data_IF_021918698378
#
_entry.id   IF_021918698378
#
_cell.length_a   1.000
_cell.length_b   1.000
_cell.length_c   1.000
_cell.angle_alpha   90.00
_cell.angle_beta   90.00
_cell.angle_gamma   90.00
#
_symmetry.space_group_name_H-M   'P 1'
#
loop_
_entity.id
_entity.type
_entity.pdbx_description
1 polymer ?
#
# COMPACT_ATOMS: atom_id res chain seq x y z
N UNK A 1 -4.71 10.78 0.55
CA UNK A 1 -4.17 10.95 -0.23
C UNK A 1 -2.85 9.99 -0.16
N UNK A 2 -2.18 9.39 -1.14
CA UNK A 2 -1.14 8.18 -1.16
C UNK A 2 0.24 8.74 -0.19
N UNK A 3 1.30 8.17 0.47
CA UNK A 3 2.52 8.00 1.23
C UNK A 3 3.37 8.39 -0.21
N UNK A 4 4.50 8.82 0.00
CA UNK A 4 5.25 9.26 -0.99
C UNK A 4 6.48 7.85 -0.66
N UNK A 5 6.60 7.89 -1.91
CA UNK A 5 7.70 7.10 -2.48
C UNK A 5 9.21 6.80 -3.19
N UNK A 6 10.09 6.27 -2.84
CA UNK A 6 11.20 6.37 -3.73
C UNK A 6 11.18 5.66 -5.00
N UNK A 7 11.66 5.67 -5.91
CA UNK A 7 11.96 4.90 -7.21
C UNK A 7 13.16 4.12 -6.93
N UNK A 8 13.08 3.15 -7.18
CA UNK A 8 13.77 1.85 -6.58
C UNK A 8 15.57 2.22 -7.16
N UNK A 9 16.02 3.11 -7.90
CA UNK A 9 16.99 3.86 -8.25
C UNK A 9 17.26 4.56 -7.30
N UNK A 10 16.60 5.34 -6.57
CA UNK A 10 16.72 6.52 -5.71
C UNK A 10 16.79 6.05 -4.18
N UNK A 11 15.96 4.55 -4.20
CA UNK A 11 16.18 3.51 -3.05
C UNK A 11 17.80 3.24 -3.10
N UNK A 12 18.35 2.77 -3.76
CA UNK A 12 19.75 1.71 -4.05
C UNK A 12 20.73 2.58 -4.10
N UNK A 13 20.81 4.13 -5.13
CA UNK A 13 22.16 4.71 -5.37
C UNK A 13 21.86 5.99 -4.49
N UNK A 14 20.80 6.78 -4.07
CA UNK A 14 20.83 7.73 -2.95
C UNK A 14 20.46 7.58 -2.19
N UNK A 15 19.79 7.28 -1.56
CA UNK A 15 19.62 6.48 -0.23
C UNK A 15 20.24 5.01 0.34
N UNK A 16 20.98 4.47 -0.38
CA UNK A 16 21.95 3.53 -0.06
C UNK A 16 21.23 2.44 0.50
N UNK A 17 19.96 2.11 0.82
CA UNK A 17 18.96 1.00 1.52
C UNK A 17 18.98 0.10 0.59
N UNK A 18 18.83 -1.81 0.85
CA UNK A 18 18.37 -2.95 0.63
C UNK A 18 17.32 -2.24 0.03
N UNK A 19 16.50 -3.08 -1.20
CA UNK A 19 15.74 -2.95 -2.20
C UNK A 19 14.55 -4.32 -0.93
N UNK A 20 13.89 -4.01 -0.32
CA UNK A 20 13.17 -4.71 0.45
C UNK A 20 12.19 -6.19 -0.31
N UNK A 21 11.42 -7.11 0.04
CA UNK A 21 10.69 -7.75 -0.89
C UNK A 21 9.48 -7.38 -1.08
N UNK A 22 8.40 -7.58 -1.57
CA UNK A 22 7.30 -6.96 -2.29
C UNK A 22 6.48 -7.06 -1.32
N UNK A 23 6.31 -7.56 -0.13
CA UNK A 23 5.44 -7.87 0.91
C UNK A 23 6.05 -6.99 1.93
N UNK A 24 7.02 -5.80 1.74
CA UNK A 24 7.28 -4.44 2.10
C UNK A 24 7.30 -3.48 1.56
N UNK A 25 6.07 -2.87 1.24
CA UNK A 25 6.27 -1.70 0.35
C UNK A 25 6.84 -0.86 0.64
N UNK A 26 7.81 0.12 -0.66
CA UNK A 26 8.72 1.19 -0.52
C UNK A 26 8.52 2.32 0.07
N UNK A 27 6.54 2.38 0.38
CA UNK A 27 6.38 3.95 0.97
C UNK A 27 5.88 3.69 2.66
N UNK A 28 6.56 2.32 2.90
CA UNK A 28 6.38 1.77 4.37
C UNK A 28 7.97 1.85 5.12
N UNK A 29 8.74 2.34 4.32
CA UNK A 29 10.04 2.51 4.79
C UNK A 29 10.65 3.55 5.63
N UNK A 30 10.66 3.12 6.99
CA UNK A 30 10.96 4.35 7.68
C UNK A 30 12.52 5.22 7.71
N UNK A 31 12.21 5.85 7.00
CA UNK A 31 13.56 6.75 6.46
C UNK A 31 13.22 8.35 6.66
N UNK A 32 13.86 9.46 7.52
CA UNK A 32 13.61 10.81 7.78
C UNK A 32 12.87 11.43 6.57
N UNK A 33 13.67 11.13 5.20
CA UNK A 33 13.67 11.88 4.04
C UNK A 33 12.00 11.15 3.27
N UNK A 34 11.60 10.18 3.58
CA UNK A 34 10.60 9.50 2.92
C UNK A 34 9.82 10.28 3.84
N UNK A 35 9.34 9.89 5.66
CA UNK A 35 8.59 10.41 6.19
C UNK A 35 8.19 12.01 5.95
N UNK A 36 9.33 12.71 5.89
CA UNK A 36 8.99 14.08 6.02
C UNK A 36 8.41 14.14 4.06
N UNK A 37 8.65 13.55 2.80
CA UNK A 37 8.35 13.62 1.81
C UNK A 37 6.57 13.06 1.81
N UNK A 38 6.09 12.04 2.57
CA UNK A 38 4.73 11.74 2.69
C UNK A 38 3.84 12.65 3.62
N UNK A 39 4.51 13.29 4.48
CA UNK A 39 3.60 14.57 5.60
C UNK A 39 3.66 15.51 4.51
N UNK A 40 4.51 16.33 3.72
CA UNK A 40 4.55 17.32 2.69
C UNK A 40 3.48 17.25 1.54
N UNK A 41 2.91 15.73 1.18
CA UNK A 41 2.82 15.49 -0.25
C UNK A 41 0.86 15.06 0.44
N UNK A 42 0.47 15.08 1.81
CA UNK A 42 -0.27 14.38 2.65
C UNK A 42 -1.52 14.90 2.21
N UNK A 43 -1.38 16.69 2.15
CA UNK A 43 -2.41 17.37 2.02
C UNK A 43 -2.17 18.34 0.66
N UNK A 44 -2.96 18.30 -0.35
CA UNK A 44 -3.14 19.16 -1.54
C UNK A 44 -3.19 20.72 -1.20
N UNK A 45 -3.41 21.15 -0.41
CA UNK A 45 -3.35 22.66 0.56
C UNK A 45 -1.72 23.18 0.98
N UNK A 46 -1.21 22.33 1.13
CA UNK A 46 0.14 22.42 1.66
C UNK A 46 1.17 23.12 0.28
N UNK A 47 1.67 24.34 0.95
CA UNK A 47 2.49 24.91 0.18
C UNK A 47 3.33 24.45 -0.60
N UNK A 48 4.40 24.12 -1.76
CA UNK A 48 5.71 23.10 -2.03
C UNK A 48 6.33 23.23 -2.92
N UNK A 49 7.84 23.85 -2.00
CA UNK A 49 8.48 24.64 -2.87
C UNK A 49 8.90 24.09 -4.12
N UNK A 50 9.24 24.63 -5.09
CA UNK A 50 9.79 23.63 -6.60
C UNK A 50 11.31 24.29 -6.82
N UNK A 51 11.83 22.87 -7.34
CA UNK A 51 12.95 22.84 -7.63
C UNK A 51 13.18 24.14 -9.42
N UNK A 52 13.21 25.35 -8.93
CA UNK A 52 13.04 26.47 -10.29
C UNK A 52 14.14 25.96 -11.30
N UNK A 53 15.24 25.74 -10.71
CA UNK A 53 16.27 25.47 -11.82
C UNK A 53 16.18 23.92 -13.00
N UNK A 54 15.24 22.99 -12.34
CA UNK A 54 15.13 21.80 -13.47
C UNK A 54 13.84 22.57 -14.33
N UNK A 55 14.04 22.28 -15.46
CA UNK A 55 12.73 23.02 -16.25
C UNK A 55 12.29 22.29 -17.31
N UNK A 56 12.58 21.03 -17.20
CA UNK A 56 11.83 20.07 -18.42
C UNK A 56 10.55 19.19 -17.30
N UNK A 57 10.68 19.12 -16.45
CA UNK A 57 9.76 18.85 -14.98
C UNK A 57 9.66 19.32 -14.16
N UNK A 58 8.11 19.20 -13.38
CA UNK A 58 8.21 20.29 -11.94
C UNK A 58 8.46 19.29 -11.12
N UNK A 59 9.58 19.32 -10.52
CA UNK A 59 10.32 18.90 -9.46
C UNK A 59 10.13 19.67 -7.83
N UNK A 60 9.62 19.41 -6.69
CA UNK A 60 9.69 19.79 -5.91
C UNK A 60 10.71 19.56 -4.32
N UNK A 61 11.10 20.45 -3.84
CA UNK A 61 12.05 20.37 -2.65
C UNK A 61 11.16 19.47 -1.77
N UNK A 62 12.11 18.86 -1.04
CA UNK A 62 11.97 17.60 0.30
C UNK A 62 13.38 18.18 1.14
N UNK A 63 13.02 18.81 2.08
CA UNK A 63 13.72 19.29 2.89
C UNK A 63 13.79 18.87 4.71
N UNK A 64 14.82 18.11 5.10
CA UNK A 64 14.64 17.59 6.82
C UNK A 64 16.16 17.48 7.01
N UNK A 65 16.48 18.24 8.08
CA UNK A 65 17.56 18.08 8.58
C UNK A 65 18.83 18.14 7.15
N UNK A 66 19.38 17.05 7.91
CA UNK A 66 20.76 17.47 6.44
C UNK A 66 20.36 16.78 4.97
N UNK A 67 19.35 16.25 5.09
CA UNK A 67 18.72 15.39 3.58
C UNK A 67 17.87 16.33 3.29
N UNK A 68 18.28 16.30 1.62
CA UNK A 68 17.44 16.88 0.76
C UNK A 68 17.13 15.77 -0.79
N UNK A 69 15.91 16.15 -1.15
CA UNK A 69 15.26 15.30 -2.32
C UNK A 69 14.91 16.02 -2.78
N UNK A 70 14.40 15.28 -4.35
CA UNK A 70 13.71 16.13 -5.70
C UNK A 70 12.44 14.98 -5.43
N UNK A 71 10.91 15.42 -5.12
CA UNK A 71 10.33 14.65 -5.45
C UNK A 71 9.31 15.51 -6.81
N UNK A 72 8.92 14.31 -7.91
CA UNK A 72 7.87 14.29 -8.90
C UNK A 72 6.79 14.13 -8.02
N UNK A 73 5.93 14.43 -8.96
CA UNK A 73 4.10 13.80 -8.80
C UNK A 73 3.75 13.46 -9.83
N UNK A 74 2.90 12.43 -9.69
CA UNK A 74 2.37 11.57 -10.80
C UNK A 74 0.85 11.83 -10.57
N UNK A 75 -0.20 12.13 -10.81
CA UNK A 75 -1.43 12.75 -10.47
C UNK A 75 -1.43 12.64 -9.29
N UNK A 76 -1.74 12.07 -8.54
CA UNK A 76 -1.76 12.42 -6.73
C UNK A 76 -0.57 11.29 -5.74
N UNK A 77 0.46 10.31 -6.50
CA UNK A 77 1.83 9.88 -6.35
C UNK A 77 2.97 10.28 -5.92
N UNK A 78 3.14 11.13 -4.80
CA UNK A 78 4.68 11.45 -4.94
C UNK A 78 5.97 10.25 -5.14
N UNK A 79 6.96 10.60 -6.08
CA UNK A 79 8.09 10.05 -6.10
C UNK A 79 9.23 10.64 -5.61
N UNK A 80 9.92 10.29 -5.00
CA UNK A 80 11.26 10.51 -4.75
C UNK A 80 12.27 10.06 -5.80
N UNK A 81 12.74 11.04 -7.04
CA UNK A 81 13.46 10.38 -7.58
C UNK A 81 14.99 10.95 -8.02
N UNK A 82 15.19 11.80 -6.47
CA UNK A 82 16.76 12.09 -6.07
C UNK A 82 16.46 12.12 -4.54
N UNK A 83 17.74 11.92 -4.17
CA UNK A 83 17.79 12.26 -2.56
C UNK A 83 19.48 12.36 -2.35
N UNK A 84 19.98 13.01 -1.25
CA UNK A 84 21.35 13.31 -0.63
C UNK A 84 21.12 13.84 0.33
N UNK A 85 22.53 13.63 1.27
CA UNK A 85 22.70 14.85 2.52
C UNK A 85 23.61 15.76 2.05
N UNK A 86 22.85 17.28 3.26
CA UNK A 86 23.98 18.12 2.74
C UNK A 86 25.21 17.96 3.79
N UNK A 87 26.20 17.47 3.14
CA UNK A 87 27.89 17.27 4.01
C UNK A 87 28.21 19.10 4.69
N UNK A 88 28.86 19.26 5.25
CA UNK A 88 29.11 20.53 6.52
C UNK A 88 30.44 20.94 5.65
N UNK A 89 30.30 21.92 5.03
CA UNK A 89 31.19 22.81 4.33
C UNK A 89 30.76 22.61 2.95
N UNK A 90 30.41 21.99 2.29
CA UNK A 90 30.14 21.57 0.76
C UNK A 90 29.33 22.91 0.19
N UNK A 91 30.63 23.25 -0.69
CA UNK A 91 30.43 24.41 -1.30
C UNK A 91 29.40 24.37 -2.54
N UNK A 92 28.62 22.96 -3.26
CA UNK A 92 27.67 22.91 -3.69
C UNK A 92 26.27 22.13 -2.47
N UNK A 93 25.58 23.17 -3.11
CA UNK A 93 24.02 22.38 -2.76
C UNK A 93 23.57 21.41 -3.32
N UNK A 94 22.82 20.62 -2.68
CA UNK A 94 22.36 19.27 -3.49
C UNK A 94 21.52 19.71 -4.74
N UNK A 95 21.12 20.70 -4.92
CA UNK A 95 19.90 21.23 -5.50
C UNK A 95 21.33 21.82 -6.99
N UNK A 96 21.95 22.16 -7.22
CA UNK A 96 22.64 22.63 -7.80
C UNK A 96 23.94 21.16 -8.54
N UNK A 97 24.02 20.49 -7.63
CA UNK A 97 24.38 18.71 -8.29
C UNK A 97 23.45 18.52 -9.17
N UNK A 98 22.01 18.67 -8.64
CA UNK A 98 21.16 17.82 -8.92
C UNK A 98 20.80 18.54 -10.84
N UNK A 99 21.20 20.10 -10.66
CA UNK A 99 20.64 20.79 -12.07
C UNK A 99 22.24 20.26 -12.94
N UNK A 100 23.51 20.17 -12.56
CA UNK A 100 24.23 19.76 -12.85
C UNK A 100 24.03 18.77 -14.06
N UNK A 101 23.66 17.12 -12.88
CA UNK A 101 23.39 16.57 -13.66
C UNK A 101 22.35 16.20 -14.71
N UNK A 102 21.40 17.20 -14.52
CA UNK A 102 20.43 17.28 -15.49
C UNK A 102 20.73 17.65 -16.80
N UNK A 103 21.81 18.95 -16.50
CA UNK A 103 22.30 19.52 -18.04
C UNK A 103 23.32 18.64 -18.36
N UNK A 104 23.64 17.85 -17.96
CA UNK A 104 25.04 16.86 -18.56
C UNK A 104 23.77 16.10 -19.11
N UNK A 105 23.03 15.26 -18.60
CA UNK A 105 22.26 14.35 -18.99
C UNK A 105 21.52 14.64 -20.15
N UNK A 106 20.97 15.95 -20.67
CA UNK A 106 20.24 16.83 -21.69
C UNK A 106 21.81 16.73 -22.49
N UNK A 107 22.48 16.93 -22.35
CA UNK A 107 24.10 16.68 -23.31
C UNK A 107 23.98 16.04 -24.04
N UNK A 108 24.29 14.78 -22.85
CA UNK A 108 23.96 13.08 -23.49
C UNK A 108 23.15 12.55 -24.37
N UNK A 109 21.79 12.87 -24.39
CA UNK A 109 20.50 13.01 -24.96
C UNK A 109 20.61 13.49 -26.16
N UNK A 110 20.64 14.91 -25.89
CA UNK A 110 20.55 15.68 -27.43
C UNK A 110 21.81 15.03 -28.57
N UNK A 111 23.20 14.31 -28.22
CA UNK A 111 23.99 13.75 -29.15
C UNK A 111 23.74 12.16 -29.47
N UNK A 112 22.65 11.61 -29.01
CA UNK A 112 22.37 10.56 -29.48
C UNK A 112 20.61 10.56 -30.15
N UNK A 113 20.17 11.39 -29.94
CA UNK A 113 18.40 11.37 -30.52
C UNK A 113 18.50 12.45 -31.38
N UNK A 114 18.10 12.09 -32.65
CA UNK A 114 17.52 13.23 -33.76
C UNK A 114 16.40 14.61 -33.75
N UNK A 115 15.75 14.30 -32.49
CA UNK A 115 14.60 14.82 -31.76
C UNK A 115 15.29 15.69 -30.50
N UNK A 116 15.96 17.09 -30.44
CA UNK A 116 16.75 17.20 -29.24
C UNK A 116 15.86 18.04 -27.89
N UNK A 117 16.51 17.90 -26.91
CA UNK A 117 15.22 18.39 -25.95
C UNK A 117 16.02 19.63 -26.21
N UNK A 118 15.01 20.64 -25.78
CA UNK A 118 15.02 22.14 -26.12
C UNK A 118 15.04 22.89 -24.53
N UNK A 119 14.19 22.27 -23.67
CA UNK A 119 15.01 22.35 -22.07
C UNK A 119 15.99 22.62 -21.55
N UNK A 120 16.24 23.57 -20.42
CA UNK A 120 17.65 23.35 -20.38
C UNK A 120 18.57 22.22 -19.65
N UNK A 121 17.54 21.69 -19.21
CA UNK A 121 17.67 20.10 -18.37
C UNK A 121 17.16 18.93 -18.66
N UNK A 122 17.09 17.72 -18.34
CA UNK A 122 16.64 16.59 -18.40
C UNK A 122 17.19 15.66 -17.40
N UNK A 123 15.50 15.75 -16.86
CA UNK A 123 15.45 14.74 -15.70
C UNK A 123 14.79 13.46 -15.65
N UNK A 124 14.92 12.72 -17.04
CA UNK A 124 13.93 11.88 -17.67
C UNK A 124 14.82 10.38 -16.90
N UNK A 125 15.86 10.61 -16.88
CA UNK A 125 16.77 9.22 -16.63
C UNK A 125 16.57 9.14 -15.09
N UNK A 126 15.58 9.87 -14.12
CA UNK A 126 15.61 9.85 -12.98
C UNK A 126 14.03 9.66 -12.44
N UNK A 127 13.38 9.69 -13.30
CA UNK A 127 12.05 9.62 -13.47
C UNK A 127 11.65 8.17 -13.08
N UNK A 128 10.66 7.57 -12.39
CA UNK A 128 10.44 6.27 -12.19
C UNK A 128 9.58 5.32 -13.77
N UNK A 129 10.83 4.40 -13.88
CA UNK A 129 10.68 3.55 -14.99
C UNK A 129 9.50 2.27 -14.65
N UNK A 130 9.63 1.44 -15.75
CA UNK A 130 8.74 0.18 -15.86
C UNK A 130 8.69 -0.50 -14.09
N UNK A 131 9.71 -0.65 -14.43
CA UNK A 131 10.07 -1.53 -12.95
C UNK A 131 9.18 -1.08 -11.59
N UNK A 132 9.74 0.26 -11.63
CA UNK A 132 8.74 1.18 -10.56
C UNK A 132 7.25 0.72 -10.33
N UNK A 133 6.91 0.94 -11.39
CA UNK A 133 5.38 0.81 -11.80
C UNK A 133 4.63 -0.64 -11.39
N UNK A 134 5.76 -1.53 -12.09
CA UNK A 134 5.41 -2.78 -12.00
C UNK A 134 5.25 -3.31 -10.01
N UNK A 135 6.52 -2.83 -9.55
CA UNK A 135 6.42 -2.70 -8.30
C UNK A 135 5.53 -2.30 -6.96
N UNK A 136 5.37 -1.01 -7.85
CA UNK A 136 3.67 -0.29 -6.91
C UNK A 136 2.40 -1.09 -7.17
N UNK A 137 2.24 -1.54 -8.50
CA UNK A 137 1.19 -2.60 -8.24
C UNK A 137 0.94 -3.66 -7.91
N UNK A 138 1.90 -4.73 -7.48
CA UNK A 138 2.60 -5.48 -7.00
C UNK A 138 2.15 -5.33 -5.34
N UNK A 139 2.78 -4.30 -4.67
CA UNK A 139 2.74 -3.66 -3.64
C UNK A 139 1.13 -3.29 -2.96
N UNK A 140 0.76 -2.76 -3.96
CA UNK A 140 -1.01 -2.57 -3.50
C UNK A 140 -1.85 -3.69 -3.70
N UNK A 141 -1.40 -4.91 -4.50
CA UNK A 141 -2.20 -6.06 -4.12
C UNK A 141 -2.11 -6.99 -2.22
N UNK A 142 -0.48 -6.45 -2.41
CA UNK A 142 -0.16 -6.86 -0.67
C UNK A 142 -1.02 -5.74 0.27
N UNK A 143 -0.84 -4.76 0.17
CA UNK A 143 -1.72 -3.48 1.11
C UNK A 143 -3.13 -4.26 1.19
N UNK A 144 -3.81 -4.25 -0.21
CA UNK A 144 -5.02 -4.66 -0.32
C UNK A 144 -5.49 -6.83 0.74
N UNK A 145 -4.33 -7.26 0.25
CA UNK A 145 -4.59 -8.32 1.46
C UNK A 145 -4.21 -8.32 2.59
N UNK A 146 -3.38 -7.17 3.28
CA UNK A 146 -3.03 -7.27 4.94
C UNK A 146 -4.42 -6.07 5.23
N UNK A 147 -4.69 -5.30 4.71
CA UNK A 147 -6.24 -4.69 5.00
C UNK A 147 -7.46 -5.72 4.97
N UNK A 148 -7.67 -6.86 4.06
CA UNK A 148 -8.22 -8.05 4.10
C UNK A 148 -8.28 -8.83 4.91
N UNK A 149 -7.04 -9.30 5.23
CA UNK A 149 -6.46 -9.67 6.34
C UNK A 149 -7.04 -8.86 7.80
N UNK A 150 -6.96 -8.24 8.12
CA UNK A 150 -7.28 -7.48 9.32
C UNK A 150 -8.85 -7.13 9.06
N UNK A 151 -9.57 -6.75 8.53
CA UNK A 151 -10.59 -6.89 8.50
C UNK A 151 -11.41 -8.42 8.60
N UNK A 152 -10.99 -9.24 8.30
CA UNK A 152 -11.30 -10.66 8.47
C UNK A 152 -11.54 -11.26 10.13
N UNK A 153 -10.15 -10.50 10.09
CA UNK A 153 -9.65 -10.78 11.77
C UNK A 153 -10.54 -10.11 12.67
N UNK A 154 -10.79 -8.87 12.42
CA UNK A 154 -11.97 -7.96 13.18
C UNK A 154 -13.12 -8.44 13.55
N UNK A 155 -13.67 -8.49 12.20
CA UNK A 155 -15.37 -9.05 11.96
C UNK A 155 -15.66 -10.28 12.61
N UNK A 156 -14.08 -11.17 13.03
CA UNK A 156 -14.39 -12.59 13.22
C UNK A 156 -14.21 -12.36 14.80
N UNK A 157 -12.94 -11.79 15.18
CA UNK A 157 -13.31 -11.11 16.68
C UNK A 157 -14.54 -10.59 17.24
N UNK A 158 -15.20 -9.37 16.48
CA UNK A 158 -16.58 -8.95 17.06
C UNK A 158 -17.46 -9.72 17.01
N UNK A 159 -17.81 -11.10 16.01
CA UNK A 159 -18.66 -11.76 15.89
C UNK A 159 -18.63 -12.32 17.14
N UNK A 160 -17.39 -13.40 17.39
CA UNK A 160 -16.87 -14.04 18.68
C UNK A 160 -17.52 -13.83 19.61
N UNK A 161 -17.59 -12.48 20.29
CA UNK A 161 -18.15 -11.29 21.10
C UNK A 161 -19.01 -11.21 21.54
N UNK A 162 -19.63 -11.36 20.14
CA UNK A 162 -21.39 -11.14 20.59
C UNK A 162 -22.46 -12.06 19.83
N UNK A 163 -21.70 -12.71 19.12
CA UNK A 163 -22.73 -14.12 18.37
C UNK A 163 -23.14 -13.48 17.20
N UNK A 164 -23.28 -12.01 16.79
CA UNK A 164 -24.12 -11.40 15.67
C UNK A 164 -23.20 -11.19 14.31
N UNK A 165 -24.05 -11.14 13.52
CA UNK A 165 -23.29 -11.17 12.09
C UNK A 165 -22.52 -9.61 12.28
N UNK A 166 -21.12 -9.60 11.97
CA UNK A 166 -20.17 -7.94 11.39
C UNK A 166 -19.95 -8.25 10.22
N UNK A 167 -20.14 -6.80 9.75
CA UNK A 167 -19.73 -6.64 7.77
C UNK A 167 -18.52 -5.64 7.89
N UNK A 168 -18.49 -5.58 6.92
CA UNK A 168 -17.11 -4.82 6.39
C UNK A 168 -17.39 -4.43 4.64
N UNK A 169 -17.46 -3.17 4.57
CA UNK A 169 -17.29 -2.92 3.08
C UNK A 169 -15.91 -2.84 2.22
N UNK A 170 -15.95 -3.27 1.16
CA UNK A 170 -14.64 -3.60 0.78
C UNK A 170 -14.95 -2.62 -0.58
N UNK A 171 -15.64 -1.91 -1.17
CA UNK A 171 -15.95 -0.76 -2.01
C UNK A 171 -16.77 -1.57 -3.43
N UNK A 172 -16.36 -2.60 -3.65
CA UNK A 172 -17.43 -3.59 -4.64
C UNK A 172 -17.97 -4.82 -4.49
N UNK A 173 -17.61 -5.17 -3.07
CA UNK A 173 -18.18 -6.28 -2.18
C UNK A 173 -18.40 -5.70 -0.64
N UNK A 174 -19.41 -6.94 0.03
CA UNK A 174 -19.67 -6.55 1.56
C UNK A 174 -19.24 -7.90 1.61
N UNK A 175 -18.07 -8.21 2.74
CA UNK A 175 -17.88 -9.64 3.59
C UNK A 175 -18.99 -9.46 4.92
N UNK A 176 -19.51 -10.07 5.36
CA UNK A 176 -19.96 -10.75 6.79
C UNK A 176 -19.85 -11.79 7.50
N UNK A 177 -19.26 -11.63 9.00
CA UNK A 177 -19.10 -12.89 9.73
C UNK A 177 -20.01 -13.03 10.28
N UNK A 178 -20.33 -14.06 10.76
CA UNK A 178 -20.74 -14.43 11.78
C UNK A 178 -20.63 -15.98 12.81
N UNK A 179 -20.02 -15.50 13.77
CA UNK A 179 -19.37 -17.11 14.83
C UNK A 179 -20.24 -17.55 15.76
N UNK A 180 -21.04 -18.22 16.16
CA UNK A 180 -21.77 -18.63 17.13
C UNK A 180 -21.42 -20.08 18.16
N UNK A 181 -20.67 -20.19 19.24
CA UNK A 181 -21.20 -21.42 19.88
C UNK A 181 -23.03 -21.69 19.68
N UNK A 182 -22.78 -22.93 19.35
CA UNK A 182 -24.04 -23.86 19.59
C UNK A 182 -24.23 -24.55 20.68
N UNK A 183 -25.22 -24.84 21.21
CA UNK A 183 -25.66 -25.87 22.26
C UNK A 183 -24.86 -26.76 22.86
N UNK A 184 -24.62 -27.53 21.67
CA UNK A 184 -23.79 -28.84 21.28
C UNK A 184 -22.32 -28.47 21.18
N UNK A 185 -21.59 -27.58 21.85
CA UNK A 185 -19.81 -27.47 21.81
C UNK A 185 -19.32 -27.22 20.49
N UNK A 186 -20.21 -27.10 19.92
CA UNK A 186 -19.46 -26.73 18.37
C UNK A 186 -19.53 -25.27 18.20
N UNK A 187 -18.17 -24.23 17.25
CA UNK A 187 -18.32 -23.30 17.18
C UNK A 187 -18.46 -23.20 15.85
N UNK A 188 -19.79 -22.61 15.22
CA UNK A 188 -19.93 -22.38 13.97
C UNK A 188 -19.61 -21.48 13.34
N UNK A 189 -18.93 -21.30 12.45
CA UNK A 189 -18.52 -19.74 11.93
C UNK A 189 -19.42 -20.03 10.37
N UNK A 190 -20.26 -18.63 10.08
CA UNK A 190 -20.70 -18.07 8.37
C UNK A 190 -20.04 -16.76 8.23
N UNK A 191 -19.47 -17.05 6.13
CA UNK A 191 -18.62 -16.02 5.99
C UNK A 191 -19.79 -15.77 4.41
N UNK A 192 -20.61 -14.58 4.75
CA UNK A 192 -21.29 -14.07 3.71
C UNK A 192 -20.83 -12.76 2.67
N UNK A 193 -20.92 -13.48 1.92
CA UNK A 193 -19.87 -12.53 0.74
C UNK A 193 -21.06 -11.75 -0.16
N UNK A 194 -21.34 -10.63 -0.62
CA UNK A 194 -22.46 -9.65 -1.35
C UNK A 194 -21.46 -9.01 -2.43
N UNK A 195 -22.10 -9.21 -3.52
CA UNK A 195 -21.49 -8.56 -4.98
C UNK A 195 -20.73 -9.12 -5.46
N UNK A 196 -20.20 -8.27 -7.11
CA UNK A 196 -19.13 -9.24 -8.32
C UNK A 196 -17.83 -9.55 -7.45
N UNK A 197 -17.42 -10.46 -7.21
CA UNK A 197 -16.55 -11.51 -6.59
C UNK A 197 -16.12 -12.29 -7.27
N UNK A 198 -14.76 -12.68 -7.43
CA UNK A 198 -13.86 -13.66 -8.48
C UNK A 198 -13.69 -14.73 -7.11
N UNK A 199 -13.83 -15.97 -7.71
CA UNK A 199 -13.76 -17.08 -7.15
C UNK A 199 -12.03 -17.43 -6.32
N UNK A 200 -11.23 -17.08 -6.77
CA UNK A 200 -9.65 -16.97 -6.18
C UNK A 200 -9.88 -15.82 -4.60
N UNK A 201 -11.00 -14.88 -4.73
CA UNK A 201 -11.14 -13.86 -3.69
C UNK A 201 -11.97 -14.69 -2.84
N UNK A 202 -13.09 -15.08 -3.37
CA UNK A 202 -13.88 -16.00 -2.28
C UNK A 202 -12.86 -17.35 -1.64
N UNK A 203 -12.30 -17.80 -2.22
CA UNK A 203 -11.02 -18.60 -1.78
C UNK A 203 -10.15 -17.87 -0.40
N UNK A 204 -9.31 -17.23 -1.21
CA UNK A 204 -8.78 -16.01 0.11
C UNK A 204 -9.54 -15.55 1.09
N UNK A 205 -10.55 -15.14 1.43
CA UNK A 205 -11.22 -14.71 2.30
C UNK A 205 -11.87 -15.61 3.22
N UNK A 206 -11.75 -17.07 2.47
CA UNK A 206 -12.24 -17.99 3.14
C UNK A 206 -10.87 -18.72 4.19
N UNK A 207 -9.74 -18.67 3.23
CA UNK A 207 -9.02 -19.35 4.05
C UNK A 207 -7.74 -18.14 4.93
N UNK A 208 -8.64 -17.00 4.90
CA UNK A 208 -8.14 -16.11 5.53
C UNK A 208 -8.86 -15.94 7.76
N UNK A 209 -9.95 -16.45 7.66
CA UNK A 209 -11.02 -16.70 8.58
C UNK A 209 -9.84 -17.36 9.73
N UNK A 210 -9.43 -16.98 10.95
CA UNK A 210 -8.88 -17.66 11.44
C UNK A 210 -9.44 -18.58 12.31
N UNK A 211 -8.82 -19.86 12.84
CA UNK A 211 -9.44 -20.95 13.48
C UNK A 211 -10.62 -21.75 12.89
N UNK A 212 -10.54 -21.31 11.52
CA UNK A 212 -11.14 -22.61 10.86
C UNK A 212 -10.48 -23.61 9.61
N UNK A 213 -10.71 -24.92 9.30
CA UNK A 213 -10.14 -25.30 8.05
C UNK A 213 -10.39 -24.84 6.88
N UNK A 214 -9.12 -24.36 6.15
CA UNK A 214 -9.90 -23.76 4.63
C UNK A 214 -10.63 -24.33 3.68
N UNK A 215 -10.26 -26.34 4.04
CA UNK A 215 -10.73 -26.96 3.24
C UNK A 215 -12.30 -27.42 3.35
N UNK A 216 -12.51 -27.27 4.81
CA UNK A 216 -13.80 -27.75 5.52
C UNK A 216 -15.30 -26.77 5.31
N UNK A 217 -14.65 -25.33 4.61
CA UNK A 217 -16.05 -24.73 3.94
C UNK A 217 -17.20 -25.78 2.90
N UNK A 218 -18.35 -25.09 3.27
CA UNK A 218 -19.52 -25.80 2.48
C UNK A 218 -20.44 -24.58 2.08
N UNK A 219 -20.80 -24.28 1.02
CA UNK A 219 -21.60 -23.35 0.70
C UNK A 219 -23.38 -23.86 1.54
N UNK A 220 -23.45 -22.80 1.70
CA UNK A 220 -25.06 -22.73 2.52
C UNK A 220 -26.03 -21.86 1.50
N UNK A 221 -26.83 -22.37 1.80
CA UNK A 221 -28.38 -21.68 1.18
C UNK A 221 -29.39 -20.49 1.96
N UNK A 222 -28.17 -20.47 3.66
CA UNK A 222 -29.26 -19.44 3.81
C UNK A 222 -27.92 -19.08 4.76
N UNK A 223 -28.05 -17.81 5.97
CA UNK A 223 -27.75 -17.64 7.51
C UNK A 223 -28.32 -18.51 8.13
N UNK A 224 -28.22 -18.37 9.67
CA UNK A 224 -28.54 -18.90 10.58
C UNK A 224 -30.36 -18.53 10.90
N UNK A 225 -30.34 -17.39 10.66
CA UNK A 225 -31.85 -16.79 11.47
C UNK A 225 -31.99 -16.03 9.98
N UNK A 226 -31.62 -15.87 8.58
CA UNK A 226 -32.07 -15.41 7.39
C UNK A 226 -32.17 -16.28 6.01
N UNK A 227 -33.27 -16.35 5.60
CA UNK A 227 -32.98 -16.37 3.97
C UNK A 227 -31.88 -15.32 3.55
N UNK A 228 -31.16 -15.53 2.09
CA UNK A 228 -30.64 -15.05 1.26
C UNK A 228 -30.86 -13.93 0.75
N UNK A 229 -30.18 -12.81 0.41
CA UNK A 229 -30.99 -11.62 -0.64
C UNK A 229 -30.34 -11.18 -1.68
N UNK A 230 -30.46 -11.44 -2.45
CA UNK A 230 -29.75 -11.46 -4.40
C UNK A 230 -28.14 -10.42 -4.05
N UNK A 231 -27.76 -11.68 -4.87
CA UNK A 231 -25.93 -11.55 -4.58
C UNK A 231 -25.44 -12.18 -3.59
N UNK A 232 -26.05 -13.17 -2.72
CA UNK A 232 -25.12 -13.24 -1.83
C UNK A 232 -24.97 -14.30 -1.95
N UNK A 233 -23.31 -14.84 -1.37
CA UNK A 233 -22.77 -16.12 -1.23
C UNK A 233 -22.61 -16.63 0.01
N UNK A 234 -23.06 -17.37 0.77
CA UNK A 234 -22.89 -18.19 2.12
C UNK A 234 -21.93 -19.13 2.07
N UNK A 235 -20.77 -19.45 3.25
CA UNK A 235 -20.09 -20.48 3.34
C UNK A 235 -20.33 -20.78 4.79
N UNK A 236 -20.17 -21.71 5.04
CA UNK A 236 -20.22 -22.29 6.66
C UNK A 236 -19.02 -23.25 7.04
N UNK A 237 -18.47 -23.39 8.24
CA UNK A 237 -17.22 -24.47 8.41
C UNK A 237 -17.67 -24.60 10.15
N UNK A 238 -17.08 -25.39 10.58
CA UNK A 238 -16.96 -25.55 11.91
C UNK A 238 -15.31 -24.78 12.50
N UNK A 239 -15.48 -23.58 13.24
CA UNK A 239 -14.38 -23.74 13.88
C UNK A 239 -13.45 -24.29 15.13
N UNK A 240 -12.25 -24.31 15.88
CA UNK A 240 -11.41 -24.83 16.41
C UNK A 240 -11.94 -24.42 17.57
N UNK A 241 -13.08 -24.76 18.48
CA UNK A 241 -13.17 -24.10 20.21
C UNK A 241 -11.83 -23.43 20.83
N UNK A 242 -10.83 -24.05 20.70
CA UNK A 242 -9.55 -23.67 21.08
C UNK A 242 -8.69 -22.52 20.47
N UNK A 243 -8.93 -22.72 19.12
CA UNK A 243 -8.68 -21.14 18.48
C UNK A 243 -9.32 -20.09 18.47
N UNK A 244 -10.90 -20.29 18.76
CA UNK A 244 -11.70 -19.41 19.26
C UNK A 244 -11.23 -18.63 20.31
N UNK A 245 -11.31 -19.40 21.56
CA UNK A 245 -11.21 -18.85 23.13
C UNK A 245 -9.52 -18.12 23.16
N UNK A 246 -8.57 -18.82 22.26
CA UNK A 246 -7.26 -18.12 21.69
C UNK A 246 -7.37 -16.21 21.29
N UNK A 247 -8.77 -16.37 20.29
CA UNK A 247 -9.05 -15.30 19.80
C UNK A 247 -8.95 -14.21 20.80
N UNK A 248 -10.49 -14.81 21.99
CA UNK A 248 -11.16 -13.89 22.55
C UNK A 248 -10.07 -13.35 23.78
N UNK A 249 -8.66 -13.97 23.69
CA UNK A 249 -8.04 -13.96 24.75
C UNK A 249 -6.91 -12.25 24.08
N UNK A 250 -6.70 -12.64 22.98
CA UNK A 250 -6.16 -11.16 22.39
C UNK A 250 -7.05 -10.23 22.14
N UNK A 251 -6.44 -8.79 23.19
CA UNK A 251 -7.24 -7.93 22.71
C UNK A 251 -6.85 -6.95 21.17
N UNK A 252 -7.53 -6.72 20.50
CA UNK A 252 -7.13 -6.05 19.63
C UNK A 252 -6.45 -4.88 19.49
N UNK A 253 -4.73 -5.09 19.03
CA UNK A 253 -3.80 -3.87 19.29
C UNK A 253 -4.50 -2.58 18.87
N UNK A 254 -4.37 -1.54 19.52
CA UNK A 254 -5.53 -0.07 19.39
C UNK A 254 -4.48 0.50 18.50
#
# INVERSE_FOLDING_TARGET
MRRARPTLRALRDDLRLPVPPVDDPLDEIDHPVLAKASAQFADAATSRERIRVITDQILFKVKIQRWRAAAWLEADLAWIIAAGTREDGAVDDFYTALEADAKAARARYNTVHAEAITAATYVGHLLPAEEDRVRYQAESGVRALRRLRQAIHTLTCSSLHDGHEHSADLGTSVIGIQVRADDGHETYCAVRITGPVPTDLVALVLELVPGCDPQSWAPEPRMPDRSLIGNEQIWSTLMDPHAAAKLLDTEPES
#
